data_IF_415718319787
#
_entry.id   IF_415718319787
#
_cell.length_a   1.000
_cell.length_b   1.000
_cell.length_c   1.000
_cell.angle_alpha   90.00
_cell.angle_beta   90.00
_cell.angle_gamma   90.00
#
_symmetry.space_group_name_H-M   'P 1'
#
loop_
_entity.id
_entity.type
_entity.pdbx_description
1 polymer ?
#
# COMPACT_ATOMS: atom_id res chain seq x y z
N UNK A 1 11.60 -2.95 10.27
CA UNK A 1 12.06 -1.51 9.21
C UNK A 1 12.85 -0.51 10.53
N UNK A 2 12.40 0.00 11.25
CA UNK A 2 13.19 0.64 12.58
C UNK A 2 12.06 0.48 14.08
N UNK A 3 12.50 0.69 14.64
CA UNK A 3 11.69 0.55 16.36
C UNK A 3 10.19 0.98 16.44
N UNK A 4 9.64 1.89 17.93
CA UNK A 4 8.66 1.97 17.65
C UNK A 4 7.96 3.40 17.12
N UNK A 5 6.36 3.31 16.98
CA UNK A 5 5.87 4.12 15.77
C UNK A 5 5.57 5.51 16.70
N UNK A 6 6.13 6.34 16.81
CA UNK A 6 5.86 7.86 17.69
C UNK A 6 4.40 8.22 17.17
N UNK A 7 3.57 8.53 17.93
CA UNK A 7 2.46 8.23 18.40
C UNK A 7 2.14 10.03 17.97
N UNK A 8 2.65 10.83 17.72
CA UNK A 8 2.00 12.10 17.14
C UNK A 8 2.26 12.60 15.32
N UNK A 9 2.73 11.29 14.58
CA UNK A 9 2.50 11.00 13.38
C UNK A 9 1.30 11.18 12.45
N UNK A 10 0.71 12.29 12.12
CA UNK A 10 -0.68 12.09 11.43
C UNK A 10 -0.26 11.56 10.02
N UNK A 11 -1.17 10.67 9.06
CA UNK A 11 -1.60 10.54 7.60
C UNK A 11 -2.62 10.67 7.32
N UNK A 12 -3.27 11.20 6.06
CA UNK A 12 -4.76 10.95 6.02
C UNK A 12 -4.36 9.31 5.33
N UNK A 13 -5.59 8.99 5.36
CA UNK A 13 -5.68 7.93 4.79
C UNK A 13 -6.83 7.09 4.35
N UNK A 14 -7.14 6.75 3.19
CA UNK A 14 -8.14 6.48 1.91
C UNK A 14 -9.18 5.71 2.63
N UNK A 15 -9.63 5.73 3.42
CA UNK A 15 -10.70 5.22 4.71
C UNK A 15 -12.21 4.37 3.46
N UNK A 16 -12.51 5.51 2.87
CA UNK A 16 -13.70 5.16 2.23
C UNK A 16 -13.63 4.24 1.24
N UNK A 17 -12.22 4.48 0.29
CA UNK A 17 -12.35 3.78 -0.35
C UNK A 17 -12.03 2.30 -0.31
N UNK A 18 -11.62 1.52 0.76
CA UNK A 18 -11.57 0.60 1.79
C UNK A 18 -12.62 -0.03 2.40
N UNK A 19 -13.35 0.95 2.22
CA UNK A 19 -14.82 0.26 2.95
C UNK A 19 -15.72 0.16 1.87
N UNK A 20 -15.53 0.96 0.90
CA UNK A 20 -15.84 0.63 -1.00
C UNK A 20 -15.35 -1.27 -1.09
N UNK A 21 -14.27 -1.24 -1.50
CA UNK A 21 -13.58 -2.57 -1.72
C UNK A 21 -14.19 -3.54 -0.57
N UNK A 22 -14.22 -3.70 0.46
CA UNK A 22 -14.59 -4.41 1.40
C UNK A 22 -16.05 -5.34 0.89
N UNK A 23 -17.03 -4.18 0.64
CA UNK A 23 -18.36 -4.47 0.31
C UNK A 23 -18.31 -5.00 -1.25
N UNK A 24 -17.08 -4.83 -2.17
CA UNK A 24 -17.24 -5.14 -3.46
C UNK A 24 -16.53 -6.83 -3.73
N UNK A 25 -17.40 -7.33 -5.28
CA UNK A 25 -16.84 -7.75 -5.27
C UNK A 25 -15.26 -8.87 -5.19
N UNK A 26 -15.22 -10.19 -4.84
CA UNK A 26 -13.93 -10.75 -4.86
C UNK A 26 -12.91 -10.33 -5.93
N UNK A 27 -13.41 -10.28 -7.26
CA UNK A 27 -12.26 -10.13 -8.12
C UNK A 27 -11.72 -8.18 -7.86
N UNK A 28 -12.47 -7.56 -7.87
CA UNK A 28 -12.12 -6.01 -7.59
C UNK A 28 -11.52 -6.11 -6.46
N UNK A 29 -11.87 -6.80 -5.07
CA UNK A 29 -10.91 -6.91 -4.42
C UNK A 29 -9.59 -7.15 -4.27
N UNK A 30 -9.27 -8.16 -4.82
CA UNK A 30 -7.61 -8.37 -5.57
C UNK A 30 -7.42 -7.99 -6.56
N UNK A 31 -7.79 -7.26 -7.84
CA UNK A 31 -7.58 -6.19 -8.33
C UNK A 31 -7.21 -4.95 -7.39
N UNK A 32 -7.82 -4.27 -6.28
CA UNK A 32 -7.62 -3.29 -5.42
C UNK A 32 -6.51 -3.64 -4.79
N UNK A 33 -6.22 -5.02 -4.14
CA UNK A 33 -4.93 -5.34 -3.45
C UNK A 33 -3.50 -4.98 -4.09
N UNK A 34 -4.10 -6.02 -5.52
CA UNK A 34 -2.59 -5.67 -6.50
C UNK A 34 -2.07 -4.55 -6.61
N UNK A 35 -3.00 -3.21 -7.30
CA UNK A 35 -3.08 -2.35 -7.34
C UNK A 35 -2.12 -1.32 -5.99
N UNK A 36 -2.72 -1.48 -4.81
CA UNK A 36 -2.18 -0.97 -3.53
C UNK A 36 -0.80 -1.67 -3.25
N UNK A 37 -0.43 -3.06 -3.46
CA UNK A 37 0.75 -3.67 -3.00
C UNK A 37 1.45 -2.98 -3.96
N UNK A 38 1.29 -2.99 -5.53
CA UNK A 38 2.40 -2.17 -6.52
C UNK A 38 2.91 -0.76 -6.22
N UNK A 39 1.97 0.00 -5.68
CA UNK A 39 1.91 1.29 -4.98
C UNK A 39 2.63 1.25 -3.86
N UNK A 40 2.73 0.57 -3.20
CA UNK A 40 3.94 0.58 -1.66
C UNK A 40 4.87 0.21 -2.05
N UNK A 41 5.22 -0.77 -3.21
CA UNK A 41 6.55 -1.18 -3.40
C UNK A 41 7.50 -0.42 -4.28
N UNK A 42 6.70 0.53 -5.27
CA UNK A 42 6.90 1.51 -6.03
C UNK A 42 7.02 3.04 -5.20
N UNK A 43 6.71 3.07 -3.50
CA UNK A 43 6.95 4.35 -2.67
C UNK A 43 8.03 3.63 -2.06
N UNK A 44 7.98 2.59 -1.62
CA UNK A 44 9.50 2.37 -0.44
C UNK A 44 10.70 1.86 -1.08
N UNK A 45 10.53 1.70 -2.73
CA UNK A 45 11.63 0.95 -3.42
C UNK A 45 12.31 2.52 -3.67
N UNK A 46 12.72 3.18 -2.81
CA UNK A 46 13.66 4.76 -2.88
C UNK A 46 14.66 4.85 -1.97
N UNK A 47 15.45 3.71 -1.99
CA UNK A 47 16.67 3.39 -0.81
C UNK A 47 17.39 4.40 -0.58
N UNK A 48 17.78 4.99 -2.46
CA UNK A 48 18.39 6.32 -2.28
C UNK A 48 18.28 7.67 -1.46
N UNK A 49 16.89 7.58 -0.87
CA UNK A 49 16.30 8.96 -0.18
C UNK A 49 16.17 8.48 1.29
N UNK A 50 16.52 6.83 1.56
CA UNK A 50 16.26 6.85 3.34
C UNK A 50 17.25 7.15 4.03
N UNK A 51 18.20 7.32 3.63
CA UNK A 51 19.31 7.93 4.41
C UNK A 51 19.13 8.72 5.93
N UNK A 52 18.47 9.25 5.90
CA UNK A 52 17.45 10.35 6.95
C UNK A 52 16.56 9.21 8.19
N UNK A 53 15.85 8.36 7.63
CA UNK A 53 15.34 7.53 8.33
C UNK A 53 15.73 6.54 9.55
N UNK A 54 17.49 6.28 9.15
CA UNK A 54 18.04 5.20 9.77
C UNK A 54 17.75 3.53 9.41
N UNK A 55 16.94 3.54 8.81
CA UNK A 55 16.12 2.30 8.64
C UNK A 55 17.02 1.01 8.19
N UNK A 56 16.91 -0.06 8.63
CA UNK A 56 17.71 -1.43 8.58
C UNK A 56 17.54 -1.81 6.69
N UNK A 57 18.22 -1.44 6.10
CA UNK A 57 18.09 -1.42 4.41
C UNK A 57 17.68 -2.70 3.90
N UNK A 58 18.53 -3.75 4.73
CA UNK A 58 18.45 -5.05 5.06
C UNK A 58 17.03 -5.78 4.70
N UNK A 59 16.08 -5.36 5.92
CA UNK A 59 14.80 -5.28 6.32
C UNK A 59 13.88 -4.75 5.40
N UNK A 60 13.94 -3.56 5.01
CA UNK A 60 13.30 -2.95 4.18
C UNK A 60 13.15 -3.59 2.62
N UNK A 61 14.59 -4.24 2.45
CA UNK A 61 14.58 -5.19 1.01
C UNK A 61 13.66 -6.03 1.38
N UNK A 62 14.24 -7.28 2.23
CA UNK A 62 13.28 -7.70 2.47
C UNK A 62 11.95 -8.19 2.64
N UNK A 63 11.15 -6.93 3.12
CA UNK A 63 10.44 -6.45 2.96
C UNK A 63 9.45 -6.28 1.73
N UNK A 64 10.31 -5.73 0.30
CA UNK A 64 9.74 -5.31 -0.43
C UNK A 64 9.73 -6.80 -1.51
N UNK A 65 10.75 -7.47 -1.31
CA UNK A 65 10.92 -9.15 -1.82
C UNK A 65 9.31 -9.94 -1.25
N UNK A 66 8.97 -9.81 -0.46
CA UNK A 66 7.58 -10.29 0.36
C UNK A 66 6.50 -9.85 -0.64
N UNK A 67 6.44 -8.84 -0.61
CA UNK A 67 5.03 -8.10 -1.11
C UNK A 67 4.91 -7.73 -3.21
N UNK A 68 6.37 -8.33 -3.39
CA UNK A 68 6.46 -8.26 -4.51
C UNK A 68 5.90 -9.91 -5.13
N UNK A 69 6.00 -10.63 -4.33
CA UNK A 69 6.00 -11.66 -4.45
C UNK A 69 4.32 -11.84 -4.02
N UNK A 70 3.80 -11.59 -3.14
CA UNK A 70 2.23 -11.20 -2.77
C UNK A 70 1.99 -10.69 -4.25
N UNK A 71 1.89 -9.79 -4.53
CA UNK A 71 1.42 -8.97 -5.61
C UNK A 71 1.85 -9.77 -6.86
N UNK A 72 2.68 -10.14 -7.31
CA UNK A 72 2.80 -11.44 -8.62
C UNK A 72 1.91 -12.88 -8.09
N UNK A 73 1.63 -12.87 -7.02
CA UNK A 73 1.38 -14.21 -7.01
C UNK A 73 -0.60 -13.91 -7.09
N UNK A 74 -1.05 -12.66 -6.70
CA UNK A 74 -2.19 -11.98 -6.83
C UNK A 74 -2.76 -11.95 -8.11
N UNK A 75 -1.38 -11.35 -9.13
CA UNK A 75 -1.95 -11.36 -10.60
C UNK A 75 -1.88 -12.37 -11.65
N UNK A 76 -1.54 -13.23 -11.30
CA UNK A 76 -1.82 -14.68 -11.22
C UNK A 76 -3.01 -14.77 -11.24
N UNK A 77 -3.54 -14.20 -10.46
CA UNK A 77 -5.41 -14.38 -10.26
C UNK A 77 -6.01 -13.44 -11.16
N UNK A 78 -5.35 -12.17 -11.14
CA UNK A 78 -6.23 -11.25 -12.22
C UNK A 78 -6.07 -11.26 -13.37
N UNK A 79 -5.15 -12.19 -13.63
CA UNK A 79 -4.80 -12.31 -15.49
C UNK A 79 -6.48 -13.39 -15.74
N UNK A 80 -7.01 -14.02 -15.04
CA UNK A 80 -8.20 -14.79 -15.41
C UNK A 80 -9.65 -14.03 -15.09
N UNK A 81 -9.55 -13.22 -14.66
CA UNK A 81 -10.71 -12.01 -14.63
C UNK A 81 -10.80 -11.61 -15.51
N UNK A 82 -12.19 -11.18 -15.84
CA UNK A 82 -12.76 -10.33 -17.42
C UNK A 82 -12.21 -8.84 -17.21
N UNK A 83 -11.49 -8.04 -17.95
CA UNK A 83 -11.06 -6.91 -17.96
C UNK A 83 -12.33 -5.94 -18.21
N UNK A 84 -12.20 -4.95 -16.84
CA UNK A 84 -13.33 -3.86 -17.09
C UNK A 84 -13.11 -2.93 -18.24
N UNK A 85 -14.49 -2.47 -19.03
CA UNK A 85 -14.05 -1.68 -20.12
C UNK A 85 -14.05 -0.38 -19.77
N UNK A 86 -13.84 0.13 -18.29
CA UNK A 86 -13.59 1.26 -17.86
C UNK A 86 -12.52 1.66 -16.92
N UNK A 87 -11.90 2.00 -16.21
CA UNK A 87 -11.01 2.47 -15.17
C UNK A 87 -12.10 2.44 -14.16
N UNK A 88 -12.02 1.39 -12.91
CA UNK A 88 -12.84 1.80 -11.78
C UNK A 88 -12.05 2.89 -10.95
N UNK A 89 -13.12 3.38 -10.08
CA UNK A 89 -12.97 4.90 -9.19
C UNK A 89 -12.00 4.58 -8.66
N UNK A 90 -11.74 3.86 -7.75
CA UNK A 90 -10.69 3.19 -6.68
C UNK A 90 -9.51 2.81 -7.50
N UNK A 91 -9.25 2.63 -8.48
CA UNK A 91 -7.65 2.99 -9.48
C UNK A 91 -7.23 3.82 -9.21
N UNK A 92 -8.58 5.42 -9.74
CA UNK A 92 -8.07 6.52 -9.59
C UNK A 92 -7.70 6.92 -8.00
N UNK A 93 -8.78 6.47 -7.63
CA UNK A 93 -8.26 6.85 -5.58
C UNK A 93 -7.13 6.59 -5.19
N UNK A 94 -6.65 5.41 -5.46
CA UNK A 94 -5.90 4.77 -4.69
C UNK A 94 -4.47 5.57 -5.25
N UNK A 95 -4.25 5.81 -6.67
CA UNK A 95 -3.36 6.12 -7.26
C UNK A 95 -2.95 7.86 -6.81
N UNK A 96 -4.36 8.53 -6.32
CA UNK A 96 -4.44 9.95 -6.00
C UNK A 96 -3.73 9.88 -4.22
N UNK A 97 -4.14 8.94 -3.86
CA UNK A 97 -3.42 8.82 -2.71
C UNK A 97 -1.75 8.52 -2.23
N UNK A 98 -1.86 7.50 -3.25
CA UNK A 98 -0.13 7.44 -3.13
C UNK A 98 0.39 8.42 -3.59
N UNK A 99 0.09 8.95 -4.72
CA UNK A 99 1.12 10.80 -5.36
C UNK A 99 0.73 11.81 -4.28
N UNK A 100 -0.21 11.82 -3.46
CA UNK A 100 -0.23 12.63 -2.16
C UNK A 100 1.08 12.24 -1.39
N UNK A 101 0.97 10.91 -1.06
CA UNK A 101 1.85 10.58 -0.15
C UNK A 101 3.64 10.54 -0.74
N UNK A 102 3.85 10.49 -2.01
CA UNK A 102 5.12 10.98 -2.18
C UNK A 102 5.31 12.27 -2.14
N UNK A 103 4.36 13.16 -2.66
CA UNK A 103 4.16 14.43 -2.43
C UNK A 103 4.92 14.72 -1.03
N UNK A 104 4.55 14.14 -0.01
CA UNK A 104 4.74 14.81 1.08
C UNK A 104 6.65 14.09 1.60
N UNK A 105 6.77 13.30 0.97
CA UNK A 105 8.17 12.75 1.19
C UNK A 105 9.04 14.02 0.25
N UNK A 106 8.63 14.50 -0.87
CA UNK A 106 8.84 15.93 -1.48
C UNK A 106 9.09 16.54 -0.93
N UNK A 107 8.31 16.94 -0.24
CA UNK A 107 7.98 18.37 0.69
C UNK A 107 8.92 18.80 1.50
N UNK A 108 9.01 17.52 2.36
CA UNK A 108 9.36 17.18 3.58
C UNK A 108 11.45 17.12 3.51
N UNK A 109 11.48 17.13 1.89
CA UNK A 109 12.80 16.71 1.43
C UNK A 109 13.43 15.26 2.15
N UNK A 110 12.38 14.39 2.15
CA UNK A 110 12.69 13.13 2.58
C UNK A 110 13.28 12.83 4.13
N UNK A 111 12.92 13.87 4.76
CA UNK A 111 13.08 13.57 6.53
C UNK A 111 12.74 12.27 7.11
N UNK A 112 12.87 12.00 8.19
CA UNK A 112 13.05 11.16 8.97
C UNK A 112 11.51 11.01 9.10
N UNK A 113 10.86 11.87 9.40
CA UNK A 113 9.51 12.39 10.03
C UNK A 113 8.36 12.07 8.37
N UNK A 114 8.95 12.58 7.87
CA UNK A 114 8.02 11.77 6.75
C UNK A 114 8.29 10.53 6.11
N UNK A 115 9.50 10.22 6.33
CA UNK A 115 9.21 8.47 5.92
C UNK A 115 8.87 7.57 7.25
N UNK A 116 8.68 8.27 8.75
CA UNK A 116 7.85 7.87 9.59
C UNK A 116 6.13 7.99 9.22
N UNK A 117 5.85 8.56 8.44
CA UNK A 117 4.92 8.98 8.18
C UNK A 117 4.29 8.27 7.21
N UNK A 118 5.35 7.82 6.16
CA UNK A 118 4.91 6.75 5.14
C UNK A 118 4.70 5.02 5.91
N UNK A 119 5.82 4.92 6.72
CA UNK A 119 5.70 4.05 7.31
C UNK A 119 4.35 3.55 8.03
N UNK A 120 3.51 4.39 8.68
CA UNK A 120 2.26 4.50 9.37
C UNK A 120 1.13 4.01 8.36
N UNK A 121 1.40 5.58 6.94
CA UNK A 121 0.83 4.89 5.88
C UNK A 121 0.20 3.31 5.59
N UNK A 122 1.46 3.08 5.13
CA UNK A 122 2.05 1.36 4.81
C UNK A 122 1.27 0.57 5.84
N UNK A 123 1.49 0.44 7.13
CA UNK A 123 1.02 -0.16 7.47
C UNK A 123 -0.36 -0.20 8.18
N UNK A 124 -0.80 1.23 7.49
CA UNK A 124 -2.64 0.88 7.63
C UNK A 124 -2.79 0.01 6.31
N UNK A 125 -2.38 0.37 5.38
CA UNK A 125 -3.01 -0.02 4.40
C UNK A 125 -2.71 -1.58 4.19
N UNK A 126 -1.73 -2.33 4.68
CA UNK A 126 -1.72 -3.79 5.17
C UNK A 126 -2.41 -4.28 6.00
N UNK A 127 -3.21 -3.73 7.36
CA UNK A 127 -4.00 -4.00 8.14
C UNK A 127 -5.46 -3.86 7.60
N UNK A 128 -5.54 -3.13 6.93
CA UNK A 128 -6.87 -3.22 6.20
C UNK A 128 -6.95 -3.97 5.38
N UNK A 129 -5.94 -4.37 4.33
CA UNK A 129 -5.79 -5.79 3.04
C UNK A 129 -6.23 -6.71 3.79
N UNK A 130 -5.60 -7.20 5.18
CA UNK A 130 -5.48 -8.10 5.84
C UNK A 130 -7.07 -8.21 6.32
N UNK A 131 -7.68 -7.60 7.01
CA UNK A 131 -8.89 -7.22 7.23
C UNK A 131 -10.09 -7.98 6.25
N UNK A 132 -10.07 -7.46 4.86
CA UNK A 132 -10.81 -7.35 3.96
C UNK A 132 -10.72 -9.05 3.69
N UNK A 133 -8.93 -9.26 3.81
CA UNK A 133 -9.04 -10.61 3.09
C UNK A 133 -9.30 -11.50 3.22
N UNK A 134 -9.54 -11.47 5.25
CA UNK A 134 -9.97 -12.41 6.43
C UNK A 134 -11.23 -12.38 6.16
N UNK A 135 -11.98 -11.26 5.73
CA UNK A 135 -13.67 -11.09 5.96
C UNK A 135 -14.06 -12.27 4.48
N UNK A 136 -13.25 -11.81 3.66
CA UNK A 136 -13.56 -11.93 2.03
C UNK A 136 -13.59 -13.45 2.24
N UNK A 137 -12.39 -14.32 3.06
CA UNK A 137 -12.09 -15.80 3.25
C UNK A 137 -13.65 -17.15 4.14
N UNK A 138 -13.92 -15.51 4.66
CA UNK A 138 -15.07 -16.00 5.72
C UNK A 138 -16.51 -16.19 4.84
N UNK A 139 -16.64 -15.87 3.67
CA UNK A 139 -17.89 -15.92 2.73
C UNK A 139 -18.13 -17.02 1.89
N UNK A 140 -16.81 -17.50 1.88
CA UNK A 140 -16.45 -18.45 1.40
C UNK A 140 -16.61 -19.98 2.54
#
# INVERSE_FOLDING_TARGET
MSGQYHENVWVDFPGTLYNLTEKAEVEDQVRFFVLTLDHIINLMDDSEHMNSAQWNLTKVKYFLEVLQRQSSELKECVVQYQKPLKKESYEIGIKRHFRTLKKILKKEKYSAHAWEQIRRAVRSHLQRMEIIANNTKKRF
#
